data_IF_818002671539
#
_entry.id   IF_818002671539
#
_cell.length_a   1.000
_cell.length_b   1.000
_cell.length_c   1.000
_cell.angle_alpha   90.00
_cell.angle_beta   90.00
_cell.angle_gamma   90.00
#
_symmetry.space_group_name_H-M   'P 1'
#
loop_
_entity.id
_entity.type
_entity.pdbx_description
1 polymer ?
#
# COMPACT_ATOMS: atom_id res chain seq x y z
N UNK A 1 22.87 -25.31 16.91
CA UNK A 1 22.50 -23.82 17.54
C UNK A 1 22.25 -22.76 16.42
N UNK A 2 21.20 -21.95 15.68
CA UNK A 2 21.41 -21.31 14.67
C UNK A 2 22.00 -19.74 14.98
N UNK A 3 23.58 -19.35 14.60
CA UNK A 3 24.22 -18.26 15.02
C UNK A 3 23.28 -16.93 14.80
N UNK A 4 23.29 -16.00 15.32
CA UNK A 4 22.19 -15.14 15.60
C UNK A 4 23.06 -13.93 15.07
N UNK A 5 22.49 -13.83 13.48
CA UNK A 5 23.26 -12.66 12.78
C UNK A 5 22.74 -11.15 12.41
N UNK A 6 23.24 -10.50 12.94
CA UNK A 6 22.83 -9.04 12.22
C UNK A 6 22.51 -8.32 13.95
N UNK A 7 20.90 -7.47 13.42
CA UNK A 7 20.04 -6.65 14.54
C UNK A 7 20.27 -7.09 15.91
N UNK A 8 19.69 -8.53 15.67
CA UNK A 8 19.32 -9.61 16.39
C UNK A 8 20.84 -9.42 17.49
N UNK A 9 21.95 -10.15 17.32
CA UNK A 9 22.79 -10.11 18.44
C UNK A 9 23.39 -9.15 19.12
N UNK A 10 23.26 -7.66 18.25
CA UNK A 10 23.11 -6.46 19.66
C UNK A 10 21.70 -5.81 20.30
N UNK A 11 20.88 -6.63 19.83
CA UNK A 11 19.50 -6.90 20.70
C UNK A 11 19.65 -7.47 21.90
N UNK A 12 20.34 -9.23 21.37
CA UNK A 12 20.46 -10.06 22.55
C UNK A 12 21.76 -9.69 23.65
N UNK A 13 22.78 -8.82 23.13
CA UNK A 13 23.82 -8.31 23.48
C UNK A 13 23.55 -7.16 24.94
N UNK A 14 22.46 -6.33 24.12
CA UNK A 14 21.88 -5.15 24.97
C UNK A 14 21.21 -5.89 26.26
N UNK A 15 20.52 -6.99 25.56
CA UNK A 15 19.77 -7.08 26.64
C UNK A 15 20.51 -7.97 27.90
N UNK A 16 21.31 -8.79 27.81
CA UNK A 16 22.28 -9.31 28.84
C UNK A 16 22.87 -8.60 29.54
N UNK A 17 23.26 -7.03 28.82
CA UNK A 17 23.56 -6.48 29.74
C UNK A 17 22.83 -5.36 30.83
N UNK A 18 21.67 -5.93 30.51
CA UNK A 18 20.34 -5.31 31.74
C UNK A 18 20.55 -5.83 33.08
N UNK A 19 20.74 -4.83 34.24
CA UNK A 19 20.15 -5.27 35.37
C UNK A 19 18.82 -5.75 35.46
N UNK A 20 18.13 -6.42 36.50
CA UNK A 20 16.85 -6.88 36.80
C UNK A 20 15.85 -5.87 36.84
N UNK A 21 16.27 -4.74 37.57
CA UNK A 21 15.36 -3.42 37.53
C UNK A 21 15.55 -2.38 36.15
N UNK A 22 16.39 -3.12 35.33
CA UNK A 22 16.95 -1.83 34.04
C UNK A 22 15.62 -3.25 33.17
N UNK A 23 15.70 -3.98 33.32
CA UNK A 23 14.35 -4.46 32.33
C UNK A 23 13.00 -4.99 32.79
N UNK A 24 12.76 -4.41 34.11
CA UNK A 24 11.58 -4.31 34.86
C UNK A 24 11.15 -2.57 34.25
N UNK A 25 11.92 -1.77 34.10
CA UNK A 25 11.57 -0.43 33.91
C UNK A 25 11.10 -0.38 32.28
N UNK A 26 12.20 -1.41 31.49
CA UNK A 26 12.09 -1.34 30.30
C UNK A 26 10.61 -2.10 29.62
N UNK A 27 10.75 -2.97 30.40
CA UNK A 27 9.29 -3.81 30.05
C UNK A 27 8.06 -2.75 30.60
N UNK A 28 8.37 -2.10 31.80
CA UNK A 28 6.89 -0.91 32.38
C UNK A 28 6.69 0.02 30.87
N UNK A 29 7.72 0.50 30.67
CA UNK A 29 7.86 1.68 29.42
C UNK A 29 7.35 1.24 28.16
N UNK A 30 7.25 -0.23 27.85
CA UNK A 30 6.89 -1.08 26.84
C UNK A 30 5.47 -1.39 26.88
N UNK A 31 4.77 -1.60 28.24
CA UNK A 31 3.60 -1.39 28.08
C UNK A 31 3.18 -0.22 27.84
N UNK A 32 3.65 0.59 28.97
CA UNK A 32 2.95 2.25 28.83
C UNK A 32 3.29 3.06 27.48
N UNK A 33 3.87 2.67 26.35
CA UNK A 33 4.40 2.64 24.99
C UNK A 33 2.98 2.14 24.60
N UNK A 34 2.79 0.58 24.53
CA UNK A 34 1.82 0.27 24.11
C UNK A 34 0.40 0.74 24.60
N UNK A 35 0.43 0.93 25.51
CA UNK A 35 -1.11 1.86 26.12
C UNK A 35 -1.45 3.14 25.59
N UNK A 36 -0.46 4.04 25.74
CA UNK A 36 -0.26 5.26 25.06
C UNK A 36 -0.41 4.82 23.26
N UNK A 37 -0.03 4.30 22.70
CA UNK A 37 -0.02 4.04 21.16
C UNK A 37 -1.94 3.83 21.27
N UNK A 38 -2.52 2.94 21.83
CA UNK A 38 -3.81 2.64 21.87
C UNK A 38 -4.99 3.72 21.76
N UNK A 39 -4.31 4.70 22.51
CA UNK A 39 -5.43 6.01 22.34
C UNK A 39 -5.13 7.08 21.50
N UNK A 40 -4.11 6.48 20.16
CA UNK A 40 -3.71 7.37 19.04
C UNK A 40 -5.22 7.29 18.16
N UNK A 41 -5.70 8.02 17.62
CA UNK A 41 -6.10 8.35 16.46
C UNK A 41 -5.44 7.19 15.50
N UNK A 42 -6.35 6.40 14.35
CA UNK A 42 -5.80 5.87 13.94
C UNK A 42 -6.20 6.05 12.76
N UNK A 43 -4.97 5.97 11.21
CA UNK A 43 -5.72 6.03 9.78
C UNK A 43 -6.35 4.52 9.35
N UNK A 44 -7.18 5.29 8.99
CA UNK A 44 -8.71 3.96 7.85
C UNK A 44 -7.49 3.81 6.20
N UNK A 45 -7.50 5.25 6.01
CA UNK A 45 -6.90 5.09 4.62
C UNK A 45 -5.51 5.53 4.44
N UNK A 46 -4.85 5.61 3.21
CA UNK A 46 -3.24 6.16 3.06
C UNK A 46 -1.84 5.20 2.89
N UNK A 47 -1.06 5.64 2.53
CA UNK A 47 0.26 4.96 2.33
C UNK A 47 1.07 5.76 2.16
N UNK A 48 2.22 5.10 3.01
CA UNK A 48 3.84 5.89 2.69
C UNK A 48 4.24 5.90 1.19
N UNK A 49 3.72 4.56 0.20
CA UNK A 49 4.16 4.58 -1.07
C UNK A 49 2.86 5.25 -2.13
N UNK A 50 1.67 5.61 -1.44
CA UNK A 50 0.66 6.25 -1.74
C UNK A 50 0.62 7.68 -1.74
N UNK A 51 1.91 8.56 -2.28
CA UNK A 51 1.70 10.05 -1.36
C UNK A 51 0.54 10.66 -2.17
N UNK A 52 0.39 11.77 -2.05
CA UNK A 52 0.09 12.99 -2.74
C UNK A 52 1.21 13.68 -3.42
N UNK A 53 1.03 13.05 -4.65
CA UNK A 53 1.90 13.77 -5.85
C UNK A 53 1.48 15.07 -6.98
N UNK A 54 2.33 15.87 -6.62
CA UNK A 54 1.92 17.22 -6.80
C UNK A 54 3.88 18.46 -8.07
N UNK A 55 3.54 17.95 -8.99
CA UNK A 55 4.66 18.22 -9.31
C UNK A 55 5.68 16.75 -9.07
N UNK A 56 6.88 16.72 -8.98
CA UNK A 56 7.76 16.27 -8.46
C UNK A 56 7.82 16.24 -6.82
N UNK A 57 6.62 16.93 -6.28
CA UNK A 57 6.93 16.82 -4.91
C UNK A 57 6.07 15.64 -4.43
N UNK A 58 6.38 14.48 -3.32
CA UNK A 58 5.63 13.66 -2.90
C UNK A 58 5.46 14.01 -1.13
N UNK A 59 3.98 13.75 -0.83
CA UNK A 59 3.82 13.92 0.83
C UNK A 59 2.77 13.12 0.81
N UNK A 60 3.61 12.02 2.32
CA UNK A 60 2.74 11.12 2.48
C UNK A 60 1.62 11.48 3.23
N UNK A 61 0.15 11.51 2.80
CA UNK A 61 -1.32 11.84 3.22
C UNK A 61 -1.64 10.47 3.97
N UNK A 62 -2.91 10.75 5.04
CA UNK A 62 -3.58 9.66 5.28
C UNK A 62 -5.01 10.18 5.96
N UNK A 63 -6.22 9.82 5.98
CA UNK A 63 -7.14 9.78 6.59
C UNK A 63 -7.65 8.87 7.86
N UNK A 64 -7.92 10.05 8.94
CA UNK A 64 -8.42 9.30 9.86
C UNK A 64 -9.57 8.68 10.04
N UNK A 65 -9.54 7.82 11.38
CA UNK A 65 -11.48 7.11 11.71
C UNK A 65 -12.17 8.49 12.16
N UNK A 66 -11.68 9.70 12.29
CA UNK A 66 -12.89 10.20 12.41
C UNK A 66 -13.14 11.58 11.11
N UNK A 67 -12.15 11.00 10.21
CA UNK A 67 -12.65 11.63 8.50
C UNK A 67 -11.46 12.93 8.78
N UNK A 68 -10.56 13.41 9.34
CA UNK A 68 -9.72 14.30 9.59
C UNK A 68 -8.79 13.52 8.23
N UNK A 69 -8.31 14.51 7.49
CA UNK A 69 -7.19 14.48 7.05
C UNK A 69 -5.99 14.90 6.86
N UNK A 70 -4.85 14.35 6.85
CA UNK A 70 -3.48 14.19 7.78
C UNK A 70 -2.53 14.69 6.88
N UNK A 71 -1.23 15.50 6.55
CA UNK A 71 -0.02 14.96 5.58
C UNK A 71 0.79 15.01 6.84
N UNK A 72 2.11 13.72 5.99
CA UNK A 72 2.95 13.48 7.14
C UNK A 72 3.70 15.11 7.47
N UNK A 73 4.45 15.13 8.97
CA UNK A 73 4.75 16.19 9.13
C UNK A 73 6.17 16.02 8.43
N UNK A 74 7.27 15.11 8.08
CA UNK A 74 8.33 14.62 7.73
C UNK A 74 7.87 15.07 6.20
N UNK A 75 6.99 14.46 5.52
CA UNK A 75 6.47 14.70 4.15
C UNK A 75 6.24 15.90 3.87
N UNK A 76 5.96 16.96 4.70
CA UNK A 76 5.42 18.37 4.28
C UNK A 76 6.82 19.15 3.96
N UNK A 77 7.41 19.01 5.51
CA UNK A 77 8.82 19.58 6.01
C UNK A 77 9.85 19.55 4.51
N UNK A 78 9.83 18.20 3.83
CA UNK A 78 10.61 17.50 2.98
C UNK A 78 9.76 18.35 1.44
N UNK A 79 8.69 18.72 1.09
CA UNK A 79 7.78 18.80 0.06
C UNK A 79 8.12 20.62 0.23
N UNK A 80 7.88 21.12 0.80
CA UNK A 80 8.34 22.50 1.30
C UNK A 80 10.11 22.61 1.04
N UNK A 81 10.70 21.77 0.50
CA UNK A 81 12.39 21.96 0.92
C UNK A 81 13.08 22.42 1.59
N UNK A 82 12.73 22.29 2.75
CA UNK A 82 12.88 22.66 4.26
C UNK A 82 14.20 21.52 4.83
N UNK A 83 14.08 20.42 4.06
CA UNK A 83 15.10 18.79 4.51
C UNK A 83 14.20 18.32 5.59
N UNK A 84 14.85 17.96 6.64
CA UNK A 84 14.20 16.63 7.61
C UNK A 84 14.57 17.83 8.97
N UNK A 85 13.60 17.30 9.64
CA UNK A 85 13.63 17.69 11.28
C UNK A 85 12.54 18.33 11.89
N UNK A 86 11.94 18.06 12.81
CA UNK A 86 10.28 18.15 13.13
C UNK A 86 10.50 19.76 13.93
N UNK A 87 11.36 20.63 14.08
CA UNK A 87 11.38 21.50 14.50
C UNK A 87 11.89 22.55 13.39
N UNK A 88 11.96 22.40 12.07
CA UNK A 88 12.10 23.08 10.98
C UNK A 88 11.02 23.87 10.47
N UNK A 89 9.43 23.68 10.52
CA UNK A 89 9.03 24.16 10.41
C UNK A 89 8.09 25.37 11.66
N UNK A 90 7.86 24.90 12.72
CA UNK A 90 7.88 25.68 13.80
C UNK A 90 8.84 26.85 13.94
N UNK A 91 10.07 26.53 13.72
CA UNK A 91 11.34 27.44 13.68
C UNK A 91 10.96 28.42 12.92
N UNK A 92 10.84 27.88 11.57
CA UNK A 92 10.70 28.84 10.23
C UNK A 92 9.60 30.02 10.69
N UNK A 93 8.29 29.37 11.14
CA UNK A 93 7.46 30.12 11.04
C UNK A 93 6.99 31.20 12.80
N UNK A 94 7.83 30.95 13.63
CA UNK A 94 8.47 31.75 14.23
C UNK A 94 9.32 32.82 14.44
N UNK A 95 9.68 32.30 13.01
CA UNK A 95 10.88 33.75 12.42
C UNK A 95 10.07 35.13 12.10
N UNK A 96 10.80 36.13 12.80
CA UNK A 96 10.33 37.65 12.55
C UNK A 96 9.98 37.78 10.82
N UNK A 97 10.44 36.99 9.95
CA UNK A 97 10.24 37.48 8.63
C UNK A 97 8.82 36.86 8.12
N UNK A 98 7.90 35.71 8.82
CA UNK A 98 7.49 34.95 8.62
C UNK A 98 6.10 35.01 9.71
N UNK A 99 6.46 35.20 10.87
CA UNK A 99 5.44 34.97 11.81
C UNK A 99 4.18 36.40 11.82
N UNK A 100 4.52 37.38 11.02
CA UNK A 100 3.28 38.51 10.94
C UNK A 100 2.19 37.92 9.96
N UNK A 101 2.85 37.45 8.97
CA UNK A 101 1.90 36.87 8.08
C UNK A 101 1.28 35.30 8.35
N UNK A 102 1.03 34.96 9.29
CA UNK A 102 0.22 33.71 10.09
C UNK A 102 -1.03 33.66 10.88
N UNK A 103 -1.79 33.43 10.80
CA UNK A 103 -3.48 32.82 11.41
C UNK A 103 -2.71 32.26 12.68
N UNK A 104 -3.74 32.53 13.66
CA UNK A 104 -3.99 31.92 14.74
C UNK A 104 -3.76 30.29 15.00
N UNK A 105 -4.77 29.73 13.90
CA UNK A 105 -5.13 28.31 13.40
C UNK A 105 -3.62 27.77 12.71
N UNK A 106 -2.88 28.55 12.16
CA UNK A 106 -1.80 27.69 11.34
C UNK A 106 -0.45 27.75 12.80
N UNK A 107 -0.38 28.30 13.63
CA UNK A 107 0.06 28.67 15.00
C UNK A 107 0.12 27.41 15.24
N UNK A 108 -1.35 27.62 15.52
CA UNK A 108 -1.80 25.95 16.62
C UNK A 108 -1.20 24.89 16.40
N UNK A 109 -1.79 24.58 15.03
CA UNK A 109 -1.47 23.22 14.49
C UNK A 109 -0.34 23.51 14.21
N UNK A 110 0.70 24.42 13.69
CA UNK A 110 2.18 23.55 13.76
C UNK A 110 2.76 23.39 14.82
N UNK A 111 2.62 23.96 16.19
CA UNK A 111 2.38 23.69 17.37
C UNK A 111 2.38 22.47 18.10
N UNK A 112 1.14 22.18 17.60
CA UNK A 112 0.02 20.85 17.84
C UNK A 112 0.27 19.49 16.69
N UNK A 113 1.10 19.09 16.20
CA UNK A 113 0.87 17.96 15.30
C UNK A 113 0.21 16.67 15.63
N UNK A 114 -0.78 16.68 14.82
CA UNK A 114 -1.61 15.14 15.25
C UNK A 114 -0.88 14.31 15.41
N UNK A 115 -0.93 13.38 16.29
CA UNK A 115 0.16 12.07 16.35
C UNK A 115 -0.93 10.85 16.41
N UNK A 116 -0.68 10.15 15.55
CA UNK A 116 -1.42 8.60 14.56
C UNK A 116 -0.73 7.67 14.10
N UNK A 117 -1.61 6.66 14.49
CA UNK A 117 -0.75 5.11 13.56
C UNK A 117 -1.67 5.01 11.95
N UNK A 118 -0.27 4.66 11.59
CA UNK A 118 -0.56 4.47 10.49
C UNK A 118 -1.65 3.72 10.05
N UNK A 119 -2.24 3.17 8.78
CA UNK A 119 -3.30 1.84 8.57
C UNK A 119 -2.39 0.62 8.63
N UNK A 120 -1.34 -0.19 8.26
CA UNK A 120 -0.66 -1.14 8.41
C UNK A 120 0.27 -1.26 10.33
N UNK A 121 -0.09 -0.61 11.08
CA UNK A 121 0.69 -0.04 12.19
C UNK A 121 1.44 0.51 12.27
N UNK A 122 3.13 0.09 13.48
CA UNK A 122 4.38 0.56 12.98
C UNK A 122 4.29 1.51 13.88
N UNK A 123 5.37 2.88 14.12
CA UNK A 123 5.69 3.61 14.90
C UNK A 123 4.57 4.89 14.58
N UNK A 124 4.21 5.78 15.40
CA UNK A 124 3.35 6.84 15.51
C UNK A 124 3.69 7.60 14.65
N UNK A 125 2.93 8.43 13.56
CA UNK A 125 3.44 9.42 12.89
C UNK A 125 3.00 10.67 13.40
N UNK A 126 3.97 11.55 13.41
CA UNK A 126 3.37 13.13 13.44
C UNK A 126 2.75 13.25 12.28
N UNK A 127 1.83 14.22 11.98
CA UNK A 127 0.99 15.39 10.84
C UNK A 127 0.44 16.21 11.15
N UNK A 128 0.12 17.05 9.93
CA UNK A 128 -1.07 18.10 10.02
C UNK A 128 -1.98 17.59 9.48
N UNK A 129 -3.15 18.39 9.35
CA UNK A 129 -4.31 18.47 9.04
C UNK A 129 -4.16 18.89 7.50
N UNK A 130 -4.67 18.54 6.60
CA UNK A 130 -4.28 18.76 4.54
C UNK A 130 -4.54 20.45 4.56
N UNK A 131 -5.50 20.46 5.45
CA UNK A 131 -5.49 22.00 4.86
C UNK A 131 -4.32 23.32 5.46
N UNK A 132 -3.39 23.12 5.95
CA UNK A 132 -2.63 23.97 6.92
C UNK A 132 -1.89 24.15 5.90
N UNK A 133 -1.41 23.13 4.64
CA UNK A 133 -0.85 23.55 3.40
C UNK A 133 -1.00 24.42 2.99
N UNK A 134 -1.81 25.27 2.65
CA UNK A 134 -2.06 26.00 1.77
C UNK A 134 -2.13 26.77 2.41
N UNK A 135 -2.68 27.06 4.10
CA UNK A 135 -2.30 28.64 4.88
C UNK A 135 -0.58 28.83 4.83
N UNK A 136 0.16 27.76 4.75
CA UNK A 136 1.64 27.77 4.64
C UNK A 136 2.00 28.13 3.47
N UNK A 137 1.47 27.64 2.74
CA UNK A 137 2.16 28.73 1.15
C UNK A 137 1.37 29.88 1.05
N UNK A 138 0.60 30.42 1.63
CA UNK A 138 0.14 31.59 1.52
C UNK A 138 0.96 32.39 2.58
N UNK A 139 1.32 32.12 3.91
CA UNK A 139 2.34 32.95 4.66
C UNK A 139 3.18 33.32 3.91
N UNK A 140 3.76 31.69 3.63
CA UNK A 140 4.85 32.07 2.81
C UNK A 140 5.03 33.07 1.64
N UNK A 141 4.41 33.05 0.17
CA UNK A 141 4.17 34.04 -0.72
C UNK A 141 3.88 35.56 0.13
N UNK A 142 2.94 35.32 1.14
CA UNK A 142 2.86 36.63 1.38
C UNK A 142 4.29 37.37 1.94
N UNK A 143 4.93 36.57 3.07
CA UNK A 143 6.53 37.38 3.26
C UNK A 143 7.14 37.44 2.19
N UNK A 144 7.15 36.86 1.09
CA UNK A 144 7.88 37.11 0.07
C UNK A 144 7.67 38.31 -1.10
N UNK A 145 6.13 38.19 -1.08
CA UNK A 145 5.48 40.22 -1.74
C UNK A 145 5.65 40.92 -0.94
N UNK A 146 5.75 40.74 0.27
CA UNK A 146 6.39 41.82 1.48
C UNK A 146 7.95 42.23 1.00
N UNK A 147 8.84 41.35 0.28
CA UNK A 147 10.16 41.72 0.60
C UNK A 147 10.83 41.46 1.32
N UNK A 148 10.50 40.40 2.38
CA UNK A 148 10.91 40.37 3.89
C UNK A 148 11.98 39.16 4.04
N UNK A 149 11.29 37.90 2.98
CA UNK A 149 12.09 37.01 2.99
C UNK A 149 14.11 37.00 2.71
N UNK A 150 14.69 36.22 3.40
CA UNK A 150 16.35 35.82 3.63
C UNK A 150 16.37 35.46 1.92
N UNK A 151 17.47 35.83 1.42
CA UNK A 151 17.88 34.65 0.21
C UNK A 151 17.82 33.55 0.61
N UNK A 152 18.41 33.18 1.42
CA UNK A 152 18.64 31.17 1.65
C UNK A 152 17.14 30.83 2.03
N UNK A 153 15.58 31.72 2.28
CA UNK A 153 14.66 30.85 2.36
C UNK A 153 13.90 31.16 1.19
N UNK A 154 14.22 31.95 -0.13
CA UNK A 154 13.23 31.96 -0.72
C UNK A 154 13.39 30.84 -2.51
N UNK A 155 14.18 29.78 -1.98
CA UNK A 155 13.76 28.52 -2.56
C UNK A 155 12.11 27.77 -2.10
N UNK A 156 12.30 28.34 -0.84
CA UNK A 156 11.08 27.82 0.16
C UNK A 156 9.48 28.46 -0.49
N UNK A 157 9.62 29.65 -0.92
CA UNK A 157 8.97 30.49 -1.52
C UNK A 157 8.31 29.90 -2.45
N UNK A 158 9.36 29.64 -3.75
CA UNK A 158 9.28 29.32 -4.56
C UNK A 158 8.45 27.62 -4.79
N UNK A 159 8.83 27.18 -3.80
CA UNK A 159 8.27 25.69 -3.42
C UNK A 159 6.76 26.07 -3.59
N UNK A 160 6.56 26.82 -2.70
CA UNK A 160 5.19 26.93 -1.98
C UNK A 160 4.55 26.98 -3.45
N UNK A 161 4.85 27.77 -4.10
CA UNK A 161 4.42 29.24 -5.28
C UNK A 161 3.66 27.31 -6.50
N UNK A 162 4.91 26.55 -6.39
CA UNK A 162 4.31 25.28 -7.50
C UNK A 162 3.73 24.58 -6.83
N UNK A 163 3.32 24.40 -5.65
CA UNK A 163 2.80 23.32 -4.79
C UNK A 163 0.93 24.09 -4.99
N UNK A 164 1.04 25.93 -5.22
CA UNK A 164 -0.21 26.25 -4.83
C UNK A 164 -0.66 26.39 -6.51
N UNK A 165 0.12 26.52 -7.36
CA UNK A 165 -0.23 26.72 -8.62
C UNK A 165 -0.85 24.81 -8.87
N UNK A 166 0.10 23.99 -8.81
CA UNK A 166 -0.38 22.87 -8.85
C UNK A 166 -1.67 22.16 -7.95
N UNK A 167 -1.68 22.49 -7.06
CA UNK A 167 -3.58 22.46 -6.28
C UNK A 167 -4.44 23.64 -6.84
N UNK A 168 -4.14 24.28 -7.74
CA UNK A 168 -5.59 24.81 -8.25
C UNK A 168 -5.43 24.53 -9.47
N UNK A 169 -4.49 23.49 -10.09
CA UNK A 169 -4.89 22.81 -11.83
C UNK A 169 -5.50 21.35 -11.06
N UNK A 170 -5.33 20.94 -10.21
CA UNK A 170 -5.81 19.14 -9.70
C UNK A 170 -7.06 19.46 -9.04
N UNK A 171 -7.11 20.39 -8.34
CA UNK A 171 -8.33 20.93 -7.53
C UNK A 171 -9.85 21.65 -8.33
N UNK A 172 -9.50 22.51 -9.55
CA UNK A 172 -10.60 22.99 -10.44
C UNK A 172 -10.99 21.31 -11.19
N UNK A 173 -9.90 20.42 -11.36
CA UNK A 173 -10.57 19.63 -12.07
C UNK A 173 -11.40 18.48 -11.19
N UNK A 174 -10.84 18.28 -10.18
CA UNK A 174 -11.14 17.33 -8.90
C UNK A 174 -13.34 17.89 -8.31
N UNK A 175 -13.17 19.72 -8.46
CA UNK A 175 -14.59 20.01 -8.37
C UNK A 175 -15.02 19.97 -9.37
N UNK A 176 -15.15 20.21 -10.92
CA UNK A 176 -15.62 19.82 -12.07
C UNK A 176 -16.23 18.09 -12.03
N UNK A 177 -15.02 17.21 -11.57
CA UNK A 177 -15.31 15.93 -11.49
C UNK A 177 -16.48 15.95 -10.52
N UNK A 178 -16.72 16.18 -9.15
CA UNK A 178 -17.73 16.21 -8.21
C UNK A 178 -18.59 16.78 -8.73
N UNK A 179 -18.47 17.89 -9.58
CA UNK A 179 -20.13 18.52 -9.77
C UNK A 179 -20.78 18.14 -11.01
N UNK A 180 -20.05 17.09 -11.82
CA UNK A 180 -20.46 16.54 -12.70
C UNK A 180 -20.85 14.81 -12.37
N UNK A 181 -20.27 14.21 -11.37
CA UNK A 181 -20.54 13.03 -10.87
C UNK A 181 -19.25 12.19 -11.59
N UNK A 182 -18.75 12.89 -12.57
CA UNK A 182 -17.63 12.05 -13.40
C UNK A 182 -16.44 11.11 -12.49
N UNK A 183 -16.38 11.84 -11.29
CA UNK A 183 -15.73 10.53 -10.24
C UNK A 183 -16.01 8.89 -10.09
N UNK A 184 -17.36 8.89 -10.75
CA UNK A 184 -17.57 7.28 -10.37
C UNK A 184 -17.14 6.27 -12.32
N UNK A 185 -17.38 7.46 -12.94
CA UNK A 185 -16.56 6.97 -14.22
C UNK A 185 -15.45 6.64 -14.47
N UNK A 186 -14.64 7.60 -14.12
CA UNK A 186 -13.14 7.66 -14.17
C UNK A 186 -12.83 6.60 -13.10
N UNK A 187 -12.98 5.73 -12.19
CA UNK A 187 -12.85 4.59 -11.72
C UNK A 187 -13.20 3.60 -12.78
N UNK A 188 -14.24 3.68 -13.40
CA UNK A 188 -14.40 2.46 -14.28
C UNK A 188 -13.89 2.58 -15.52
N UNK A 189 -13.32 3.45 -15.51
CA UNK A 189 -12.37 3.57 -17.29
C UNK A 189 -11.44 3.35 -17.14
N UNK A 190 -10.65 3.69 -16.06
CA UNK A 190 -9.14 2.83 -15.34
C UNK A 190 -9.46 1.63 -15.41
N UNK A 191 -10.40 0.83 -15.00
CA UNK A 191 -10.76 -0.34 -14.69
C UNK A 191 -10.67 -0.86 -16.09
N UNK A 192 -11.46 -0.49 -17.01
CA UNK A 192 -11.82 -0.91 -18.32
C UNK A 192 -9.80 -1.17 -19.16
N UNK A 193 -9.53 -0.15 -18.94
CA UNK A 193 -8.61 0.21 -19.81
C UNK A 193 -7.69 -1.13 -18.96
N UNK A 194 -7.32 -1.70 -17.48
CA UNK A 194 -7.00 -2.51 -17.23
C UNK A 194 -7.18 -3.57 -17.91
N UNK A 195 -8.50 -3.66 -17.59
CA UNK A 195 -9.20 -5.16 -18.25
C UNK A 195 -8.64 -5.03 -19.65
N UNK A 196 -9.00 -4.33 -20.63
CA UNK A 196 -8.21 -3.97 -22.27
C UNK A 196 -6.75 -4.67 -22.33
N UNK A 197 -6.19 -4.25 -21.38
CA UNK A 197 -5.03 -4.51 -21.59
C UNK A 197 -4.74 -6.10 -21.12
N UNK A 198 -5.53 -6.46 -20.13
CA UNK A 198 -5.26 -7.76 -20.15
C UNK A 198 -5.47 -8.67 -20.62
N UNK A 199 -7.60 -8.29 -20.69
CA UNK A 199 -8.17 -9.30 -21.47
C UNK A 199 -8.65 -9.64 -23.11
N UNK A 200 -8.16 -10.31 -23.79
CA UNK A 200 -8.15 -10.62 -24.74
C UNK A 200 -9.85 -10.75 -25.15
N UNK A 201 -10.21 -9.94 -26.35
CA UNK A 201 -11.24 -9.64 -26.87
C UNK A 201 -11.70 -11.40 -27.56
N UNK A 202 -10.71 -12.64 -27.88
CA UNK A 202 -10.92 -13.62 -28.55
C UNK A 202 -10.08 -14.53 -28.04
N UNK A 203 -10.42 -15.91 -27.49
CA UNK A 203 -9.90 -16.73 -27.40
C UNK A 203 -8.47 -17.58 -27.96
N UNK A 204 -7.89 -17.27 -26.94
CA UNK A 204 -6.07 -17.42 -27.69
C UNK A 204 -5.48 -19.02 -27.86
N UNK A 205 -4.98 -19.59 -28.87
CA UNK A 205 -4.57 -21.05 -29.23
C UNK A 205 -4.57 -21.53 -27.45
N UNK A 206 -4.26 -22.59 -27.10
CA UNK A 206 -3.60 -23.18 -26.21
C UNK A 206 -2.32 -23.62 -26.21
N UNK A 207 -1.87 -22.78 -24.88
CA UNK A 207 -0.32 -23.02 -24.49
C UNK A 207 0.21 -23.55 -23.26
N UNK A 208 0.56 -24.08 -23.02
CA UNK A 208 0.75 -24.68 -21.37
C UNK A 208 1.44 -23.22 -20.70
N UNK A 209 0.80 -22.97 -19.91
CA UNK A 209 1.34 -21.56 -19.19
C UNK A 209 2.10 -22.32 -18.07
N UNK A 210 0.97 -23.04 -17.20
CA UNK A 210 1.80 -23.58 -15.74
C UNK A 210 2.92 -24.70 -16.04
N UNK A 211 3.74 -24.27 -15.58
CA UNK A 211 4.92 -25.06 -15.51
C UNK A 211 4.75 -26.52 -14.67
N UNK A 212 5.68 -27.79 -14.78
CA UNK A 212 5.06 -28.77 -13.94
C UNK A 212 5.53 -28.26 -12.37
N UNK A 213 6.89 -27.93 -11.93
CA UNK A 213 7.19 -27.24 -10.87
C UNK A 213 6.31 -26.57 -9.62
N UNK A 214 5.39 -26.05 -10.51
CA UNK A 214 4.44 -25.11 -9.54
C UNK A 214 3.17 -26.30 -9.17
N UNK A 215 2.76 -26.93 -9.73
CA UNK A 215 1.93 -28.49 -9.48
C UNK A 215 2.70 -28.97 -8.65
N UNK A 216 4.00 -29.34 -8.55
CA UNK A 216 4.52 -30.11 -8.07
C UNK A 216 5.09 -29.41 -6.35
N UNK A 217 5.04 -28.45 -6.51
CA UNK A 217 5.25 -27.47 -5.01
C UNK A 217 3.73 -27.34 -4.18
N UNK A 218 2.74 -27.30 -5.22
CA UNK A 218 1.61 -27.33 -4.17
C UNK A 218 1.34 -28.58 -3.81
N UNK A 219 1.86 -29.70 -4.58
CA UNK A 219 0.99 -31.12 -4.15
C UNK A 219 1.95 -31.18 -2.83
N UNK A 220 3.39 -30.68 -2.72
CA UNK A 220 4.25 -30.87 -1.80
C UNK A 220 3.51 -30.21 -0.40
N UNK A 221 3.06 -29.00 -0.83
CA UNK A 221 2.60 -28.11 0.54
C UNK A 221 1.56 -28.34 1.06
N UNK A 222 0.63 -29.29 0.08
CA UNK A 222 -0.66 -29.69 0.58
C UNK A 222 -0.35 -31.20 0.94
N UNK A 223 0.70 -31.67 1.18
CA UNK A 223 0.78 -32.80 2.15
C UNK A 223 0.74 -34.25 0.86
N UNK A 224 0.18 -34.15 -0.15
CA UNK A 224 -0.33 -35.15 -1.14
C UNK A 224 1.27 -35.77 -1.89
N UNK A 225 0.59 -37.17 -1.96
CA UNK A 225 1.83 -37.52 -2.97
C UNK A 225 2.00 -37.00 -4.75
N UNK A 226 2.64 -36.53 -5.10
CA UNK A 226 3.22 -36.49 -6.95
C UNK A 226 3.52 -37.73 -7.59
N UNK A 227 2.68 -37.63 -8.18
CA UNK A 227 2.99 -38.76 -8.93
C UNK A 227 3.39 -37.91 -10.62
N UNK A 228 4.75 -38.33 -11.46
CA UNK A 228 5.29 -37.45 -12.14
C UNK A 228 4.21 -38.04 -13.60
N UNK A 229 3.93 -38.96 -13.72
CA UNK A 229 3.46 -39.54 -14.85
C UNK A 229 1.78 -39.30 -14.62
N UNK A 230 1.14 -39.13 -13.78
CA UNK A 230 -0.11 -38.85 -13.55
C UNK A 230 -0.85 -37.34 -14.07
N UNK A 231 -2.14 -36.85 -14.80
CA UNK A 231 -2.26 -35.69 -14.77
C UNK A 231 -3.43 -34.81 -14.16
N UNK A 232 -3.55 -36.53 -13.12
CA UNK A 232 -4.91 -36.19 -12.63
C UNK A 232 -4.44 -35.59 -11.45
N UNK A 233 -5.25 -34.13 -11.23
CA UNK A 233 -5.19 -33.21 -9.88
C UNK A 233 -6.56 -33.30 -9.08
N UNK A 234 -6.47 -32.82 -7.32
CA UNK A 234 -7.87 -32.62 -6.73
C UNK A 234 -8.24 -31.79 -7.66
N UNK A 235 -9.50 -31.72 -7.46
CA UNK A 235 -10.86 -30.52 -7.94
C UNK A 235 -10.26 -29.44 -7.53
N UNK A 236 -9.92 -28.92 -5.88
CA UNK A 236 -9.92 -28.17 -5.17
C UNK A 236 -8.69 -27.42 -5.79
N UNK A 237 -8.05 -27.77 -6.48
CA UNK A 237 -6.41 -27.13 -6.93
C UNK A 237 -6.85 -26.20 -8.02
N UNK A 238 -7.93 -26.26 -8.45
CA UNK A 238 -8.99 -24.90 -9.51
C UNK A 238 -9.00 -23.60 -8.62
N UNK A 239 -9.37 -23.73 -7.17
CA UNK A 239 -9.51 -22.66 -6.49
C UNK A 239 -8.32 -22.22 -5.51
N UNK A 240 -7.79 -23.02 -5.80
CA UNK A 240 -5.89 -22.43 -4.79
C UNK A 240 -5.61 -22.21 -6.36
N UNK A 241 -5.77 -22.02 -7.30
CA UNK A 241 -5.04 -21.84 -8.66
C UNK A 241 -5.70 -20.04 -8.51
N UNK A 242 -7.17 -20.23 -8.72
CA UNK A 242 -7.82 -18.68 -8.77
C UNK A 242 -7.22 -17.98 -7.87
N UNK A 243 -7.25 -18.47 -6.30
CA UNK A 243 -6.61 -17.87 -5.23
C UNK A 243 -5.07 -17.22 -4.92
N UNK A 244 -4.25 -17.89 -5.55
CA UNK A 244 -2.91 -17.46 -5.24
C UNK A 244 -1.94 -17.23 -6.72
N UNK A 245 -2.86 -17.61 -7.82
CA UNK A 245 -2.71 -16.92 -9.36
C UNK A 245 -3.45 -15.48 -9.37
N UNK A 246 -4.72 -16.14 -10.16
CA UNK A 246 -5.42 -15.21 -10.50
C UNK A 246 -6.16 -13.76 -10.52
N UNK A 247 -6.49 -13.87 -8.74
CA UNK A 247 -7.18 -12.99 -8.27
C UNK A 247 -5.42 -12.04 -7.97
N UNK A 248 -4.47 -12.31 -8.12
CA UNK A 248 -3.20 -11.59 -7.92
C UNK A 248 -2.87 -11.29 -9.21
N UNK A 249 -3.36 -10.95 -10.35
CA UNK A 249 -3.00 -11.25 -11.99
C UNK A 249 -3.24 -9.39 -11.73
N UNK A 250 -4.49 -8.90 -12.00
CA UNK A 250 -4.52 -6.95 -11.60
C UNK A 250 -6.34 -7.22 -11.51
N UNK A 251 -6.25 -5.87 -11.08
CA UNK A 251 -7.60 -5.52 -10.37
C UNK A 251 -8.83 -5.95 -11.72
N UNK A 252 -9.95 -6.49 -10.96
CA UNK A 252 -11.22 -6.99 -11.91
C UNK A 252 -10.79 -7.96 -13.06
N UNK A 253 -9.51 -8.46 -12.82
CA UNK A 253 -9.08 -9.63 -14.17
C UNK A 253 -9.29 -10.61 -13.82
N UNK A 254 -10.01 -11.20 -12.82
CA UNK A 254 -10.57 -12.26 -12.41
C UNK A 254 -11.51 -12.88 -12.65
N UNK A 255 -12.43 -11.72 -12.26
CA UNK A 255 -13.84 -11.61 -12.58
C UNK A 255 -14.13 -11.50 -14.05
N UNK A 256 -13.29 -10.91 -15.00
CA UNK A 256 -13.98 -10.82 -16.40
C UNK A 256 -13.52 -11.82 -16.92
N UNK A 257 -12.41 -12.62 -16.67
CA UNK A 257 -12.15 -13.83 -16.72
C UNK A 257 -13.19 -14.73 -16.89
N UNK A 258 -13.28 -15.31 -15.43
CA UNK A 258 -14.80 -15.65 -15.06
C UNK A 258 -16.39 -15.54 -15.72
N UNK A 259 -16.16 -14.23 -15.70
CA UNK A 259 -17.52 -14.21 -16.75
C UNK A 259 -17.32 -14.17 -18.09
N UNK A 260 -16.18 -14.44 -18.81
CA UNK A 260 -16.48 -13.96 -19.96
C UNK A 260 -16.25 -16.30 -20.83
N UNK A 261 -15.64 -16.80 -19.75
CA UNK A 261 -15.39 -18.20 -19.79
C UNK A 261 -16.71 -18.82 -20.09
N UNK A 262 -17.21 -19.45 -21.06
CA UNK A 262 -17.92 -20.59 -21.56
C UNK A 262 -18.43 -21.46 -20.54
N UNK A 263 -19.67 -22.03 -20.13
CA UNK A 263 -19.82 -23.16 -19.18
C UNK A 263 -20.33 -23.96 -20.15
N UNK A 264 -20.17 -25.42 -20.17
CA UNK A 264 -21.06 -26.91 -20.50
C UNK A 264 -22.05 -26.59 -20.00
N UNK A 265 -22.90 -27.84 -20.49
CA UNK A 265 -24.51 -27.86 -19.44
C UNK A 265 -24.86 -28.37 -18.40
N UNK A 266 -23.19 -28.68 -17.49
CA UNK A 266 -22.87 -29.37 -16.52
C UNK A 266 -22.33 -28.21 -15.57
N UNK A 267 -22.09 -26.79 -15.71
CA UNK A 267 -21.84 -25.58 -15.69
C UNK A 267 -19.98 -25.32 -15.48
N UNK A 268 -19.36 -26.82 -16.00
CA UNK A 268 -18.08 -26.63 -16.00
C UNK A 268 -17.25 -25.59 -17.07
N UNK A 269 -16.14 -25.03 -16.67
CA UNK A 269 -15.51 -23.90 -17.50
C UNK A 269 -15.03 -25.15 -19.02
N UNK A 270 -15.40 -24.28 -20.20
CA UNK A 270 -15.04 -24.73 -21.92
C UNK A 270 -13.64 -24.54 -21.82
N UNK A 271 -13.02 -24.09 -21.46
CA UNK A 271 -11.75 -23.35 -21.62
C UNK A 271 -11.11 -22.77 -20.49
N UNK A 272 -9.97 -22.94 -20.18
CA UNK A 272 -9.16 -22.24 -19.72
C UNK A 272 -8.53 -20.95 -19.21
N UNK A 273 -8.69 -20.10 -18.17
CA UNK A 273 -8.81 -18.57 -18.28
C UNK A 273 -7.43 -18.30 -18.71
N UNK A 274 -6.60 -18.53 -18.55
CA UNK A 274 -5.14 -18.04 -19.49
C UNK A 274 -5.29 -17.88 -21.04
N UNK A 275 -6.02 -18.51 -21.56
CA UNK A 275 -6.44 -18.64 -22.84
C UNK A 275 -7.39 -17.29 -23.42
N UNK A 276 -8.00 -16.34 -22.46
CA UNK A 276 -8.58 -15.19 -22.58
C UNK A 276 -7.56 -13.80 -22.06
N UNK A 277 -6.29 -14.12 -21.86
CA UNK A 277 -5.32 -13.08 -21.74
C UNK A 277 -4.65 -12.65 -22.46
N UNK A 278 -4.04 -11.05 -22.99
CA UNK A 278 -3.80 -10.40 -24.45
C UNK A 278 -2.09 -11.24 -24.35
N UNK A 279 -1.65 -11.19 -25.25
CA UNK A 279 -0.31 -11.79 -25.52
C UNK A 279 0.74 -10.88 -25.19
N UNK A 280 0.34 -9.58 -24.94
CA UNK A 280 1.44 -8.56 -24.68
C UNK A 280 1.24 -8.13 -23.71
N UNK A 281 0.24 -8.08 -22.65
CA UNK A 281 0.22 -7.70 -20.94
C UNK A 281 -0.05 -8.75 -20.68
N UNK A 282 -1.35 -9.66 -20.45
CA UNK A 282 -1.99 -10.68 -19.40
C UNK A 282 -0.98 -11.93 -19.30
N UNK A 283 -0.36 -12.36 -20.83
CA UNK A 283 0.49 -13.34 -20.44
C UNK A 283 1.71 -13.09 -19.96
N UNK A 284 2.54 -12.16 -20.03
CA UNK A 284 3.95 -11.84 -19.65
C UNK A 284 3.70 -11.66 -18.28
N UNK A 285 2.77 -11.16 -18.08
CA UNK A 285 2.06 -10.69 -16.40
C UNK A 285 1.59 -12.06 -15.82
N UNK A 286 1.19 -13.04 -16.14
CA UNK A 286 0.89 -14.42 -15.46
C UNK A 286 2.02 -15.59 -15.19
N UNK A 287 3.13 -15.10 -16.35
CA UNK A 287 4.69 -16.04 -16.42
C UNK A 287 4.90 -15.06 -15.24
N UNK A 288 5.52 -13.97 -15.02
CA UNK A 288 5.92 -13.46 -13.80
C UNK A 288 5.20 -13.41 -12.49
N UNK A 289 4.18 -13.97 -12.07
CA UNK A 289 3.68 -14.32 -11.08
C UNK A 289 3.63 -15.51 -11.03
N UNK A 290 3.78 -16.43 -11.55
CA UNK A 290 3.69 -17.69 -11.67
C UNK A 290 5.00 -17.89 -11.12
N UNK A 291 5.81 -17.79 -11.67
CA UNK A 291 7.49 -17.38 -11.45
C UNK A 291 7.50 -16.85 -9.96
N UNK A 292 7.23 -15.97 -9.09
CA UNK A 292 6.83 -15.59 -7.73
C UNK A 292 6.58 -16.45 -6.96
N UNK A 293 5.30 -17.01 -7.38
CA UNK A 293 4.49 -18.31 -6.68
C UNK A 293 5.31 -19.04 -6.64
N UNK A 294 5.90 -19.55 -7.28
CA UNK A 294 6.72 -20.52 -7.36
C UNK A 294 8.35 -20.67 -6.35
N UNK A 295 8.60 -19.38 -6.54
CA UNK A 295 9.78 -18.99 -5.89
C UNK A 295 9.26 -18.76 -4.13
N UNK A 296 8.11 -18.55 -3.88
CA UNK A 296 7.24 -18.48 -3.03
C UNK A 296 7.67 -19.49 -2.18
N UNK A 297 6.93 -20.40 -2.69
CA UNK A 297 6.44 -22.30 -2.22
C UNK A 297 7.47 -22.54 -2.12
N UNK A 298 8.89 -22.44 -2.77
CA UNK A 298 9.96 -23.13 -3.00
C UNK A 298 11.08 -23.07 -1.14
N UNK A 299 10.68 -21.67 -0.99
CA UNK A 299 11.06 -20.65 0.11
C UNK A 299 10.41 -21.26 1.29
N UNK A 300 9.17 -21.94 1.05
CA UNK A 300 7.93 -22.18 2.08
C UNK A 300 8.00 -23.70 2.52
N UNK A 301 7.34 -23.99 4.07
CA UNK A 301 8.06 -25.42 4.36
C UNK A 301 6.51 -25.65 4.90
N UNK A 302 5.12 -24.80 4.78
CA UNK A 302 3.40 -25.19 4.89
C UNK A 302 2.96 -24.58 4.13
N UNK A 303 1.50 -24.77 4.17
CA UNK A 303 0.73 -23.85 3.31
C UNK A 303 0.29 -22.45 3.65
N UNK A 304 0.70 -22.72 5.04
CA UNK A 304 0.40 -21.39 6.01
C UNK A 304 1.58 -20.38 5.55
N UNK A 305 2.45 -20.48 5.99
CA UNK A 305 3.82 -20.57 5.96
C UNK A 305 3.92 -19.47 4.55
N UNK A 306 3.47 -20.57 3.33
CA UNK A 306 3.89 -20.00 1.98
C UNK A 306 3.00 -18.71 1.64
N UNK A 307 1.33 -18.81 2.34
CA UNK A 307 0.27 -18.03 2.14
C UNK A 307 0.21 -16.59 2.60
N UNK A 308 1.16 -16.63 3.87
CA UNK A 308 1.72 -15.26 4.78
C UNK A 308 2.70 -14.67 4.01
N UNK A 309 4.12 -15.72 3.44
CA UNK A 309 4.70 -14.06 2.54
C UNK A 309 4.61 -14.40 1.42
N UNK A 310 3.35 -14.88 0.36
CA UNK A 310 2.63 -14.76 -0.53
C UNK A 310 2.01 -13.26 -0.96
N UNK A 311 0.58 -13.14 0.49
CA UNK A 311 0.58 -12.12 0.78
C UNK A 311 1.22 -10.79 1.04
N UNK A 312 2.62 -10.92 1.43
CA UNK A 312 2.93 -9.87 1.53
C UNK A 312 3.80 -9.84 0.29
N UNK A 313 4.25 -10.30 -0.31
CA UNK A 313 4.69 -9.89 -1.69
C UNK A 313 3.82 -9.61 -2.98
N UNK A 314 2.72 -10.40 -3.00
CA UNK A 314 1.94 -10.29 -4.06
C UNK A 314 0.36 -11.06 -3.55
N UNK A 315 0.01 -9.48 -2.87
CA UNK A 315 -1.46 -9.50 -2.18
C UNK A 315 -2.34 -9.71 -3.68
N UNK A 316 -3.62 -10.52 -2.79
CA UNK A 316 -4.95 -10.19 -3.73
C UNK A 316 -5.36 -8.80 -4.10
N UNK A 317 -5.81 -8.51 -5.02
CA UNK A 317 -6.89 -7.44 -5.47
C UNK A 317 -7.75 -7.53 -4.59
N UNK A 318 -8.14 -6.52 -3.76
CA UNK A 318 -9.51 -6.06 -2.81
C UNK A 318 -10.73 -5.65 -3.80
N UNK A 319 -11.38 -6.82 -3.99
CA UNK A 319 -12.19 -6.61 -5.16
C UNK A 319 -13.77 -6.73 -4.64
N UNK A 320 -13.77 -5.90 -3.43
CA UNK A 320 -15.38 -6.01 -2.77
C UNK A 320 -15.73 -7.21 -2.26
N UNK A 321 -15.33 -7.32 -0.99
CA UNK A 321 -16.45 -8.16 -0.16
C UNK A 321 -17.53 -9.61 -0.88
N UNK A 322 -16.58 -10.22 -1.34
CA UNK A 322 -17.02 -11.72 -0.54
C UNK A 322 -16.47 -12.33 0.36
N UNK A 323 -17.28 -12.86 1.67
CA UNK A 323 -16.75 -13.50 2.39
C UNK A 323 -15.13 -14.49 2.01
N UNK A 324 -14.24 -14.41 2.88
CA UNK A 324 -13.44 -14.97 3.07
C UNK A 324 -14.23 -16.72 2.59
N UNK A 325 -13.59 -17.26 1.14
CA UNK A 325 -14.54 -18.55 1.19
C UNK A 325 -12.87 -19.43 1.61
N UNK A 326 -13.48 -20.06 2.74
CA UNK A 326 -12.94 -21.27 3.68
C UNK A 326 -13.74 -22.16 3.03
N UNK A 327 -12.55 -23.18 2.19
CA UNK A 327 -13.42 -24.36 1.74
C UNK A 327 -13.24 -25.55 3.55
N UNK A 328 -14.08 -25.65 3.55
CA UNK A 328 -14.88 -26.46 4.69
C UNK A 328 -13.87 -27.28 4.85
N UNK A 329 -13.21 -27.48 6.02
CA UNK A 329 -12.27 -28.59 6.64
C UNK A 329 -10.94 -28.12 6.29
N UNK A 330 -10.32 -27.41 5.49
CA UNK A 330 -9.13 -26.71 4.61
C UNK A 330 -8.03 -26.54 5.95
N UNK A 331 -7.31 -27.68 6.33
CA UNK A 331 -6.16 -27.29 7.81
C UNK A 331 -4.54 -27.11 6.98
N UNK A 332 -4.72 -27.03 5.66
CA UNK A 332 -3.30 -26.52 4.96
C UNK A 332 -2.90 -28.08 3.82
N UNK A 333 -3.88 -28.92 4.82
CA UNK A 333 -3.05 -30.31 4.11
C UNK A 333 -4.06 -31.41 3.65
N UNK A 334 -3.82 -31.52 2.25
CA UNK A 334 -4.89 -32.44 1.90
C UNK A 334 -6.98 -32.68 2.00
N UNK A 335 -7.59 -32.06 1.36
CA UNK A 335 -8.91 -32.19 0.98
C UNK A 335 -9.23 -33.60 1.02
#
# INVERSE_FOLDING_TARGET
>A
MAEISGRAKGGKAAAAKLTPEQRKERAKKAVAAREAKKELPKATHGSADHPLRIGDVEIPCYVLEDGTRVLSQRGLIAGLGMGSGADRLPSFFSGKAVSPYTNKQLTAAIRNPIRFVAPHGGVPVNGYPATILADICESVLSARSAGVLQPQQMHIAEQCEILVRGFARVGIIALVDEATGYQKDRARDALAKILEAFVAKELQPYVRKFPAEFYEEMFRLRGLPFEPDSVKRPPYFGHLTNDIVYRRLAPGVWKELKAKVKKNAEGRPKHQLHRLLTPDVGDPRLRELITKVVTVMQLSNKWRDFKDKLDRIAPAYDETLQLPFELENDNGEGL
#
